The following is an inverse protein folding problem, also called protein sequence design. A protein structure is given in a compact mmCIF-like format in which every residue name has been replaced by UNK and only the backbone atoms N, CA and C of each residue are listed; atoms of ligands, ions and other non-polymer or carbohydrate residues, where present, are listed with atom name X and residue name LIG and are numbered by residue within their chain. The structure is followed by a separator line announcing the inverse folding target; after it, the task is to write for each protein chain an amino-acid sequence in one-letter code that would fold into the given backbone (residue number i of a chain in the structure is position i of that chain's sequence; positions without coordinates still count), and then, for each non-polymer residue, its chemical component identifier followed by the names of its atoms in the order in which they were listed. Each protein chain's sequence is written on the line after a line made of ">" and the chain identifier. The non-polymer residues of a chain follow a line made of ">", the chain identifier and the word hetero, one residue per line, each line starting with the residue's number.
data_IF_830170065461
#
_entry.id   IF_830170065461
#
_cell.length_a   1.000
_cell.length_b   1.000
_cell.length_c   1.000
_cell.angle_alpha   90.00
_cell.angle_beta   90.00
_cell.angle_gamma   90.00
#
_symmetry.space_group_name_H-M   'P 1'
#
loop_
_entity.id
_entity.type
_entity.pdbx_description
1 polymer ?
#
# COMPACT_ATOMS: atom_id res chain seq x y z
N UNK A 1 2.89 -6.30 -3.07
CA UNK A 1 2.96 -6.62 -1.48
C UNK A 1 1.46 -8.08 -2.08
N UNK A 2 1.71 -9.24 -1.24
CA UNK A 2 0.70 -10.38 -0.95
C UNK A 2 0.19 -9.97 -0.06
N UNK A 3 -1.14 -10.63 -0.09
CA UNK A 3 -2.10 -10.17 1.06
C UNK A 3 -1.84 -11.13 2.48
N UNK A 4 -0.71 -12.10 2.32
CA UNK A 4 0.02 -12.50 3.54
C UNK A 4 0.80 -12.03 4.21
N UNK A 5 1.73 -11.38 3.11
CA UNK A 5 2.94 -10.36 3.46
C UNK A 5 2.39 -8.80 4.08
N UNK A 6 1.10 -8.82 3.93
CA UNK A 6 0.71 -7.35 4.36
C UNK A 6 0.21 -7.51 6.14
N UNK A 7 0.05 -8.31 5.90
CA UNK A 7 -0.24 -9.07 7.71
C UNK A 7 0.93 -9.14 8.58
N UNK A 8 2.00 -10.05 7.53
CA UNK A 8 3.05 -9.41 9.07
C UNK A 8 3.55 -8.23 8.83
N UNK A 9 3.65 -7.40 7.51
CA UNK A 9 4.30 -5.83 7.62
C UNK A 9 3.41 -5.34 8.94
N UNK A 10 2.28 -5.21 9.08
CA UNK A 10 1.43 -4.64 9.73
C UNK A 10 2.05 -5.05 11.19
N UNK A 11 1.67 -6.20 11.49
CA UNK A 11 2.53 -6.77 13.09
C UNK A 11 3.87 -6.64 13.29
N UNK A 12 4.57 -6.63 12.02
CA UNK A 12 6.27 -6.59 12.85
C UNK A 12 6.91 -4.49 12.60
N UNK A 13 6.00 -4.13 12.47
CA UNK A 13 6.63 -2.73 12.01
C UNK A 13 6.00 -1.85 13.24
N UNK A 14 5.54 -1.91 14.34
CA UNK A 14 4.76 -1.25 15.18
C UNK A 14 5.68 0.29 16.03
N UNK A 15 6.76 0.11 15.79
CA UNK A 15 8.18 0.97 17.04
C UNK A 15 8.28 2.52 16.15
N UNK A 16 8.27 2.52 14.87
CA UNK A 16 8.76 4.14 14.13
C UNK A 16 7.74 4.69 13.60
N UNK A 17 6.46 4.18 12.89
CA UNK A 17 5.63 4.44 11.85
C UNK A 17 4.06 4.74 12.76
N UNK A 18 4.17 5.88 13.14
CA UNK A 18 2.54 5.81 14.28
C UNK A 18 1.18 5.98 12.97
N UNK A 19 1.19 5.37 11.65
CA UNK A 19 0.25 5.78 10.70
C UNK A 19 1.15 4.88 9.43
N UNK A 20 -0.08 3.52 8.82
CA UNK A 20 0.21 3.39 7.85
C UNK A 20 -0.86 3.10 6.58
N UNK A 21 -0.80 3.93 5.08
CA UNK A 21 -1.72 3.98 4.38
C UNK A 21 -1.29 2.50 3.54
N UNK A 22 -2.74 1.92 3.16
CA UNK A 22 -2.30 0.88 2.20
C UNK A 22 -3.64 1.78 1.27
N UNK A 23 -3.18 0.99 -0.16
CA UNK A 23 -3.65 1.63 -1.29
C UNK A 23 -3.80 0.10 -1.98
N UNK A 24 -5.28 -0.54 -2.30
CA UNK A 24 -5.41 -1.66 -2.96
C UNK A 24 -5.81 -1.46 -4.82
N UNK A 25 -5.20 -1.83 -5.69
CA UNK A 25 -5.16 -1.32 -6.65
C UNK A 25 -5.27 -2.55 -7.79
N UNK A 26 -5.62 -2.28 -9.13
CA UNK A 26 -5.49 -3.16 -9.98
C UNK A 26 -4.68 -2.66 -10.87
N UNK A 27 -4.19 -3.62 -12.02
CA UNK A 27 -3.46 -3.35 -13.07
C UNK A 27 -4.07 -3.53 -14.27
N UNK A 28 -4.85 -3.89 -14.24
CA UNK A 28 -6.05 -3.74 -15.47
C UNK A 28 -6.84 -2.81 -15.28
N UNK A 29 -6.70 -1.66 -14.39
CA UNK A 29 -8.02 -1.38 -13.91
C UNK A 29 -7.26 0.37 -14.43
N UNK A 30 -7.49 1.37 -15.27
CA UNK A 30 -6.86 2.76 -16.18
C UNK A 30 -6.72 3.82 -14.97
N UNK A 31 -7.85 3.61 -14.04
CA UNK A 31 -8.23 4.65 -12.93
C UNK A 31 -7.18 4.16 -11.66
N UNK A 32 -7.42 2.59 -11.28
CA UNK A 32 -6.34 2.44 -10.36
C UNK A 32 -5.03 2.43 -10.39
N UNK A 33 -4.66 2.39 -11.95
CA UNK A 33 -3.16 2.92 -11.96
C UNK A 33 -2.72 4.35 -11.79
N UNK A 34 -3.56 5.20 -12.24
CA UNK A 34 -3.62 6.45 -12.20
C UNK A 34 -3.77 6.73 -10.64
N UNK A 35 -4.51 6.12 -9.84
CA UNK A 35 -4.55 5.83 -8.36
C UNK A 35 -3.36 5.96 -7.41
N UNK A 36 -2.71 4.29 -7.91
CA UNK A 36 -1.59 4.56 -7.52
C UNK A 36 -0.43 5.28 -7.73
N UNK A 37 -0.06 6.24 -9.01
CA UNK A 37 0.49 7.31 -9.04
C UNK A 37 0.56 8.15 -8.45
N UNK A 38 -0.85 8.78 -7.89
CA UNK A 38 -1.06 9.77 -6.67
C UNK A 38 -0.14 9.28 -5.57
N UNK A 39 -0.58 7.98 -5.31
CA UNK A 39 -0.38 7.20 -4.01
C UNK A 39 1.61 7.18 -3.86
N UNK A 40 2.08 7.20 -4.81
CA UNK A 40 3.51 6.81 -4.75
C UNK A 40 4.10 8.58 -4.59
N UNK A 41 3.48 9.38 -5.42
CA UNK A 41 3.63 10.37 -5.12
C UNK A 41 3.63 10.98 -3.10
N UNK A 42 2.58 10.71 -3.07
CA UNK A 42 2.13 10.66 -1.60
C UNK A 42 3.38 9.98 -0.62
N UNK A 43 3.90 9.18 -1.27
CA UNK A 43 4.57 8.42 -0.35
C UNK A 43 5.94 8.95 -0.45
N UNK A 44 6.67 10.12 -1.56
CA UNK A 44 7.14 10.62 -1.40
C UNK A 44 7.55 12.17 -0.66
N UNK A 45 6.18 12.65 -0.27
CA UNK A 45 5.97 13.57 0.30
C UNK A 45 5.82 13.62 2.27
N UNK A 46 5.18 12.19 2.42
CA UNK A 46 5.14 11.52 3.50
C UNK A 46 5.95 10.31 3.85
N UNK A 47 7.30 10.74 4.28
CA UNK A 47 8.11 9.45 4.43
C UNK A 47 7.95 9.07 5.88
N UNK A 48 7.13 9.97 6.67
CA UNK A 48 6.66 9.91 8.07
C UNK A 48 5.37 8.64 7.98
N UNK A 49 4.69 8.76 7.15
CA UNK A 49 3.46 7.02 6.93
C UNK A 49 4.43 6.38 6.27
N UNK A 50 4.12 5.04 6.33
CA UNK A 50 4.25 3.84 5.89
C UNK A 50 3.20 3.75 4.81
N UNK A 51 3.85 3.67 3.84
CA UNK A 51 2.93 3.28 2.19
C UNK A 51 3.00 2.03 1.84
N UNK A 52 1.46 1.73 1.28
CA UNK A 52 1.96 0.30 0.74
C UNK A 52 0.89 -0.28 -0.02
N UNK A 53 1.49 -0.51 -1.66
CA UNK A 53 0.05 -0.67 -2.58
C UNK A 53 -0.04 -2.26 -2.61
N UNK A 54 -0.96 -2.67 -2.68
CA UNK A 54 -1.32 -4.01 -2.64
C UNK A 54 -1.91 -4.38 -3.92
N UNK A 55 -1.45 -5.45 -5.03
CA UNK A 55 -2.66 -5.27 -6.58
C UNK A 55 -3.50 -6.30 -5.88
N UNK A 56 -4.75 -6.22 -6.46
CA UNK A 56 -5.97 -6.49 -6.16
C UNK A 56 -6.15 -8.24 -6.58
N UNK A 57 -5.91 -8.64 -7.59
CA UNK A 57 -5.28 -9.97 -7.71
C UNK A 57 -4.19 -10.69 -6.75
N UNK A 58 -3.57 -9.99 -6.10
CA UNK A 58 -2.97 -10.86 -5.28
C UNK A 58 -3.43 -10.81 -3.19
N UNK A 59 -5.18 -10.01 -3.44
CA UNK A 59 -5.19 -9.82 -2.35
C UNK A 59 -6.98 -11.31 -2.07
N UNK A 60 -6.58 -12.41 -1.52
CA UNK A 60 -8.16 -13.19 -1.02
C UNK A 60 -9.58 -12.09 -0.55
N UNK A 61 -10.31 -12.65 -1.16
CA UNK A 61 -11.61 -11.66 -0.64
C UNK A 61 -12.65 -11.72 0.82
#
# INVERSE_FOLDING_TARGET
>A
VDGDTLDELLTSGFMSEAYTSVLFYATWCPFSVNGKAAFDMLNSLFPCIRHLAVEESSALP
#
